data_IF_264042203477
#
_entry.id   IF_264042203477
#
_cell.length_a   1.000
_cell.length_b   1.000
_cell.length_c   1.000
_cell.angle_alpha   90.00
_cell.angle_beta   90.00
_cell.angle_gamma   90.00
#
_symmetry.space_group_name_H-M   'P 1'
#
loop_
_entity.id
_entity.type
_entity.pdbx_description
1 polymer ?
#
# COMPACT_ATOMS: atom_id res chain seq x y z
N UNK A 1 -16.97 -18.73 -3.01
CA UNK A 1 -17.40 -17.78 -2.73
C UNK A 1 -15.90 -16.80 -1.31
N UNK A 2 -15.10 -16.55 -2.28
CA UNK A 2 -14.03 -15.95 -1.57
C UNK A 2 -13.89 -14.81 -1.23
N UNK A 3 -14.12 -14.92 -0.01
CA UNK A 3 -14.00 -13.71 1.13
C UNK A 3 -13.01 -12.65 0.89
N UNK A 4 -12.83 -11.34 0.41
CA UNK A 4 -11.90 -10.76 0.12
C UNK A 4 -11.68 -10.08 1.37
N UNK A 5 -10.32 -10.88 1.73
CA UNK A 5 -9.35 -10.36 2.97
C UNK A 5 -9.25 -8.62 2.28
N UNK A 6 -9.84 -7.43 2.40
CA UNK A 6 -9.89 -6.42 2.10
C UNK A 6 -8.67 -5.72 3.38
N UNK A 7 -7.28 -4.92 3.06
CA UNK A 7 -6.62 -4.27 3.33
C UNK A 7 -7.53 -2.99 4.30
N UNK A 8 -7.89 -2.85 5.68
CA UNK A 8 -9.08 -2.48 5.80
C UNK A 8 -8.39 -1.62 6.97
N UNK A 9 -7.77 0.24 6.32
CA UNK A 9 -7.52 0.92 7.09
C UNK A 9 -8.41 1.75 8.32
N UNK A 10 -8.82 1.12 9.08
CA UNK A 10 -9.24 1.22 10.52
C UNK A 10 -9.16 2.35 11.18
N UNK A 11 -7.72 3.02 11.01
CA UNK A 11 -7.13 4.09 11.95
C UNK A 11 -5.67 4.36 11.35
N UNK A 12 -5.41 5.60 11.14
CA UNK A 12 -4.29 6.34 10.93
C UNK A 12 -2.55 5.23 11.56
N UNK A 13 -3.16 4.27 12.28
CA UNK A 13 -1.66 3.49 13.21
C UNK A 13 -2.23 1.83 12.60
N UNK A 14 -3.32 1.72 12.13
CA UNK A 14 -3.52 0.24 11.98
C UNK A 14 -4.10 -0.41 10.86
N UNK A 15 -3.29 -1.65 10.44
CA UNK A 15 -3.70 -2.18 9.25
C UNK A 15 -3.63 -3.54 9.84
N UNK A 16 -4.66 -4.13 9.56
CA UNK A 16 -5.67 -5.87 9.50
C UNK A 16 -5.14 -6.00 8.77
N UNK A 17 -4.38 -7.06 8.20
CA UNK A 17 -3.44 -7.23 7.08
C UNK A 17 -3.99 -9.37 7.90
N UNK A 18 -5.06 -10.28 6.85
CA UNK A 18 -4.94 -11.50 7.00
C UNK A 18 -6.16 -11.97 8.41
N UNK A 19 -6.96 -12.33 8.48
CA UNK A 19 -7.64 -12.55 9.81
C UNK A 19 -7.74 -11.64 11.29
N UNK A 20 -8.11 -10.30 11.11
CA UNK A 20 -7.95 -9.39 12.29
C UNK A 20 -6.94 -9.67 13.16
N UNK A 21 -5.28 -10.33 12.80
CA UNK A 21 -4.06 -10.27 13.41
C UNK A 21 -3.76 -8.65 12.90
N UNK A 22 -3.28 -8.15 14.49
CA UNK A 22 -3.15 -6.65 14.41
C UNK A 22 -1.08 -6.43 14.03
N UNK A 23 -0.87 -6.23 13.04
CA UNK A 23 0.33 -5.38 12.76
C UNK A 23 0.95 -3.99 13.23
N UNK A 24 1.74 -3.53 14.26
CA UNK A 24 2.00 -2.56 14.23
C UNK A 24 2.42 -1.99 13.37
N UNK A 25 2.00 -0.65 12.72
CA UNK A 25 2.40 0.17 11.79
C UNK A 25 2.57 1.88 12.24
N UNK A 26 3.62 2.28 11.47
CA UNK A 26 3.97 3.97 11.75
C UNK A 26 3.64 4.86 10.45
N UNK A 27 2.78 5.60 10.45
CA UNK A 27 2.60 6.50 9.58
C UNK A 27 4.44 7.41 8.89
N UNK A 28 4.66 7.52 7.96
CA UNK A 28 6.04 8.54 7.68
C UNK A 28 5.13 9.57 6.51
N UNK A 29 5.24 10.79 7.42
CA UNK A 29 5.08 11.92 6.53
C UNK A 29 6.33 12.09 5.54
N UNK A 30 7.25 11.57 5.48
CA UNK A 30 8.39 12.21 4.65
C UNK A 30 8.21 11.65 3.17
N UNK A 31 7.97 10.15 3.20
CA UNK A 31 7.78 9.09 2.19
C UNK A 31 6.35 8.99 1.98
N UNK A 32 5.46 9.66 2.54
CA UNK A 32 3.90 10.01 2.32
C UNK A 32 3.56 8.08 2.53
N UNK A 33 4.17 7.31 3.24
CA UNK A 33 3.84 6.10 3.35
C UNK A 33 3.88 5.17 4.70
N UNK A 34 3.03 4.09 4.99
CA UNK A 34 3.40 3.48 6.28
C UNK A 34 4.71 2.61 6.11
N UNK A 35 5.16 2.58 7.64
CA UNK A 35 6.14 1.40 7.65
C UNK A 35 5.31 0.46 8.89
N UNK A 36 5.77 -0.90 8.50
CA UNK A 36 5.08 -1.56 8.72
C UNK A 36 6.21 -2.50 9.65
N UNK A 37 5.74 -3.47 10.88
CA UNK A 37 6.53 -4.37 11.86
C UNK A 37 6.83 -5.48 10.70
N UNK A 38 8.34 -6.03 10.48
CA UNK A 38 8.53 -7.24 9.29
C UNK A 38 7.79 -8.05 10.43
N UNK A 39 8.02 -8.04 11.80
CA UNK A 39 8.19 -9.22 12.42
C UNK A 39 6.58 -9.92 12.69
N UNK A 40 6.08 -9.08 13.07
CA UNK A 40 4.29 -9.02 13.21
C UNK A 40 3.99 -9.75 11.57
N UNK A 41 4.77 -9.57 10.78
CA UNK A 41 4.26 -10.14 9.36
C UNK A 41 4.75 -11.57 9.00
N UNK A 42 5.57 -11.47 9.72
CA UNK A 42 6.39 -13.11 9.43
C UNK A 42 5.52 -13.31 10.82
N UNK A 43 5.28 -13.63 11.53
CA UNK A 43 4.94 -14.30 12.75
C UNK A 43 3.02 -14.74 12.19
N UNK A 44 2.24 -13.54 11.42
CA UNK A 44 1.05 -13.97 10.84
C UNK A 44 1.05 -15.00 9.83
N UNK A 45 2.24 -14.63 8.84
CA UNK A 45 2.65 -15.53 7.77
C UNK A 45 2.75 -16.75 7.85
N UNK A 46 3.37 -17.08 8.97
CA UNK A 46 4.56 -18.24 8.97
C UNK A 46 3.96 -18.65 10.67
N UNK A 47 3.01 -18.79 11.42
CA UNK A 47 2.63 -19.07 12.74
C UNK A 47 4.23 -19.17 13.41
N UNK A 48 5.36 -18.81 13.24
CA UNK A 48 6.64 -19.09 13.45
C UNK A 48 6.72 -18.99 15.08
N UNK A 49 7.23 -20.28 15.82
CA UNK A 49 7.50 -20.14 17.69
C UNK A 49 8.51 -19.09 17.61
N UNK A 50 9.23 -18.39 16.65
CA UNK A 50 10.25 -17.32 16.84
C UNK A 50 10.55 -16.63 15.38
N UNK A 51 9.73 -15.49 15.21
CA UNK A 51 9.19 -14.94 14.07
C UNK A 51 10.48 -13.80 14.06
N UNK A 52 11.36 -13.74 15.22
CA UNK A 52 12.72 -13.19 14.47
C UNK A 52 13.70 -13.86 14.28
N UNK A 53 14.31 -15.27 14.49
CA UNK A 53 14.74 -15.86 14.05
C UNK A 53 14.75 -16.14 12.50
N UNK A 54 13.47 -16.51 12.26
CA UNK A 54 12.95 -16.81 11.11
C UNK A 54 12.98 -15.45 10.11
N UNK A 55 13.08 -14.23 10.51
CA UNK A 55 13.44 -13.27 9.92
C UNK A 55 14.45 -12.89 9.59
N UNK A 56 15.72 -13.06 10.32
CA UNK A 56 17.28 -12.69 10.80
C UNK A 56 17.28 -13.88 9.60
N UNK A 57 17.31 -15.28 9.60
CA UNK A 57 17.55 -16.80 8.28
C UNK A 57 16.91 -15.95 6.90
N UNK A 58 15.97 -15.35 6.77
CA UNK A 58 15.21 -14.96 5.85
C UNK A 58 15.85 -13.42 4.80
N UNK A 59 16.11 -12.74 5.76
CA UNK A 59 16.99 -11.78 5.33
C UNK A 59 18.26 -12.12 5.00
N UNK A 60 18.96 -12.91 5.04
CA UNK A 60 20.68 -13.45 4.47
C UNK A 60 20.38 -14.14 3.55
N UNK A 61 18.97 -14.80 3.10
CA UNK A 61 18.81 -15.67 1.96
C UNK A 61 18.28 -14.56 1.08
N UNK A 62 17.26 -13.37 1.44
CA UNK A 62 17.25 -12.13 0.44
C UNK A 62 18.37 -11.81 -0.34
N UNK A 63 19.42 -11.73 0.69
CA UNK A 63 20.44 -10.65 0.09
C UNK A 63 21.42 -11.13 -0.88
N UNK A 64 21.79 -13.01 -0.23
CA UNK A 64 21.97 -13.90 -1.08
C UNK A 64 21.30 -13.77 -2.57
N UNK A 65 20.21 -13.96 -2.73
CA UNK A 65 19.63 -14.14 -3.91
C UNK A 65 19.43 -12.48 -4.75
N UNK A 66 19.21 -11.55 -4.34
CA UNK A 66 19.06 -10.23 -4.93
C UNK A 66 20.40 -9.87 -5.55
N UNK A 67 21.36 -9.72 -4.74
CA UNK A 67 22.68 -9.29 -5.13
C UNK A 67 23.00 -7.79 -4.29
N UNK A 68 21.80 -7.22 -3.66
CA UNK A 68 21.13 -5.90 -3.58
C UNK A 68 20.98 -6.38 -1.99
N UNK A 69 21.68 -5.65 -0.58
CA UNK A 69 21.11 -5.03 0.28
C UNK A 69 19.50 -5.18 0.52
N UNK A 70 19.19 -5.60 1.47
CA UNK A 70 17.66 -5.04 1.80
C UNK A 70 18.72 -3.64 2.49
N UNK A 71 19.21 -2.96 2.30
CA UNK A 71 19.94 -1.41 2.95
C UNK A 71 19.05 -0.45 3.63
N UNK A 72 17.31 -0.47 2.79
CA UNK A 72 16.42 0.11 3.57
C UNK A 72 15.11 -0.03 4.46
N UNK A 73 15.76 -1.70 5.10
CA UNK A 73 15.09 -1.71 6.28
C UNK A 73 15.66 -0.76 7.43
N UNK A 74 14.50 -0.60 7.81
CA UNK A 74 15.14 0.90 8.82
C UNK A 74 14.10 0.20 10.45
N UNK A 75 15.10 0.80 11.37
CA UNK A 75 14.45 0.52 12.73
C UNK A 75 13.74 1.07 13.53
N UNK A 76 12.47 1.13 13.87
CA UNK A 76 12.09 2.37 14.41
C UNK A 76 11.46 1.64 15.69
N UNK A 77 11.37 2.28 16.87
CA UNK A 77 11.34 1.77 18.21
C UNK A 77 9.32 1.89 17.73
N UNK A 78 9.19 0.53 18.31
CA UNK A 78 7.37 0.36 18.24
C UNK A 78 7.60 -0.24 20.02
N UNK A 79 5.55 -0.53 20.39
CA UNK A 79 5.44 -0.94 21.52
C UNK A 79 5.85 -2.70 21.38
N UNK A 80 5.80 -3.04 22.27
CA UNK A 80 6.24 -4.13 22.36
C UNK A 80 4.92 -4.71 23.24
N UNK A 81 5.27 -6.55 23.29
CA UNK A 81 3.65 -6.94 23.80
C UNK A 81 3.88 -6.89 26.04
N UNK A 82 5.39 -6.25 26.10
CA UNK A 82 5.11 -5.79 27.92
C UNK A 82 5.58 -4.12 27.63
N UNK A 83 4.95 -4.10 27.00
CA UNK A 83 4.57 -2.07 26.62
C UNK A 83 5.72 -1.20 26.79
N UNK A 84 6.71 -1.86 26.87
CA UNK A 84 8.36 -1.06 26.31
C UNK A 84 8.53 -1.10 25.32
N UNK A 85 9.26 0.14 24.86
CA UNK A 85 9.39 0.54 23.63
C UNK A 85 10.93 0.19 22.87
N UNK A 86 10.71 -0.86 21.52
CA UNK A 86 12.15 -1.41 21.12
C UNK A 86 12.22 -1.04 20.07
N UNK A 87 13.67 -1.52 19.29
CA UNK A 87 13.63 -1.42 18.11
C UNK A 87 13.72 -2.16 17.72
N UNK A 88 12.39 -1.95 16.47
CA UNK A 88 11.81 -3.11 15.50
C UNK A 88 12.21 -2.93 13.79
N UNK A 89 12.52 -3.58 13.11
CA UNK A 89 12.90 -3.86 12.24
C UNK A 89 11.06 -3.41 11.11
N UNK A 90 11.23 -2.59 10.43
CA UNK A 90 10.14 -1.79 9.29
C UNK A 90 10.43 -1.73 8.21
N UNK A 91 9.46 -2.42 7.47
CA UNK A 91 9.61 -2.11 6.37
C UNK A 91 8.24 -1.02 5.39
N UNK A 92 8.52 -0.45 4.11
CA UNK A 92 7.69 0.33 3.75
C UNK A 92 6.93 -0.19 2.91
N UNK A 93 5.80 0.05 2.47
CA UNK A 93 4.75 -1.07 1.98
C UNK A 93 5.19 -1.46 0.20
N UNK A 94 6.31 -1.09 -0.48
CA UNK A 94 6.77 -1.81 -1.58
C UNK A 94 7.92 -3.13 -0.98
N UNK A 95 8.52 -2.89 0.06
CA UNK A 95 9.48 -3.99 0.57
C UNK A 95 8.48 -4.93 0.95
N UNK A 96 7.66 -4.96 2.25
CA UNK A 96 6.95 -5.49 2.48
C UNK A 96 6.14 -6.35 1.39
N UNK A 97 5.21 -6.03 0.65
CA UNK A 97 5.34 -6.91 -0.72
C UNK A 97 6.33 -7.73 -1.10
N UNK A 98 7.36 -7.47 -1.16
CA UNK A 98 8.69 -8.30 -1.52
C UNK A 98 8.57 -8.74 -1.11
N UNK A 99 8.97 -8.91 0.99
CA UNK A 99 9.21 -10.19 1.56
C UNK A 99 8.07 -10.78 1.59
N UNK A 100 6.76 -10.56 1.72
CA UNK A 100 5.89 -11.35 1.38
C UNK A 100 6.09 -12.62 0.30
N UNK A 101 6.44 -12.00 -0.65
CA UNK A 101 6.69 -12.87 -1.94
C UNK A 101 7.29 -13.87 -1.49
N UNK A 102 8.64 -13.50 -0.64
CA UNK A 102 9.59 -14.62 -1.03
C UNK A 102 9.51 -15.44 0.58
N UNK A 103 8.33 -15.42 1.58
CA UNK A 103 7.71 -15.86 2.81
C UNK A 103 7.39 -17.44 2.21
N UNK A 104 7.90 -18.51 2.35
CA UNK A 104 7.63 -20.16 1.89
C UNK A 104 6.65 -20.56 2.64
N UNK A 105 5.44 -20.05 2.74
CA UNK A 105 4.72 -20.32 4.12
C UNK A 105 3.11 -21.02 3.14
N UNK A 106 2.43 -21.43 3.74
CA UNK A 106 1.20 -21.68 2.57
C UNK A 106 -0.28 -20.43 3.18
N UNK A 107 -0.02 -20.07 4.30
CA UNK A 107 -0.30 -18.63 4.95
C UNK A 107 -0.35 -17.40 3.78
N UNK A 108 1.33 -17.46 3.08
CA UNK A 108 1.39 -16.45 2.32
C UNK A 108 0.61 -16.72 0.80
N UNK A 109 0.42 -18.08 0.24
CA UNK A 109 -0.21 -18.15 -0.75
C UNK A 109 -1.17 -17.13 -1.19
N UNK A 110 -2.14 -17.23 0.00
CA UNK A 110 -3.48 -16.39 -0.60
C UNK A 110 -2.89 -14.68 -0.81
N UNK A 111 -2.18 -14.36 -0.43
CA UNK A 111 -1.53 -12.84 -0.73
C UNK A 111 -1.01 -13.04 -2.14
N UNK A 112 0.10 -14.40 -2.16
CA UNK A 112 0.42 -14.23 -3.34
C UNK A 112 -0.07 -14.24 -4.64
N UNK A 113 -1.23 -15.29 -4.70
CA UNK A 113 -2.30 -14.78 -5.54
C UNK A 113 -2.71 -13.92 -5.72
N UNK A 114 -3.11 -13.40 -4.93
CA UNK A 114 -3.87 -11.48 -4.51
C UNK A 114 -2.93 -10.61 -5.60
N UNK A 115 -1.60 -10.71 -5.20
CA UNK A 115 -0.62 -9.68 -5.76
C UNK A 115 -0.30 -10.11 -7.54
N UNK A 116 -0.20 -11.46 -8.01
CA UNK A 116 -0.47 -12.26 -8.88
C UNK A 116 -1.75 -11.49 -9.89
N UNK A 117 -2.62 -11.53 -9.13
CA UNK A 117 -3.96 -11.01 -9.94
C UNK A 117 -3.73 -9.43 -10.59
N UNK A 118 -3.46 -8.41 -9.04
CA UNK A 118 -3.10 -7.12 -8.91
C UNK A 118 -2.23 -6.75 -10.48
N UNK A 119 -0.84 -7.96 -10.34
CA UNK A 119 -0.51 -7.77 -11.75
C UNK A 119 -1.01 -7.76 -12.91
N UNK A 120 -2.08 -8.77 -12.69
CA UNK A 120 -2.62 -8.80 -14.30
C UNK A 120 -3.44 -8.15 -14.45
N UNK A 121 -4.47 -7.79 -13.48
CA UNK A 121 -5.34 -6.21 -13.75
C UNK A 121 -4.50 -5.15 -14.29
N UNK A 122 -3.37 -4.95 -13.99
CA UNK A 122 -2.16 -3.87 -14.14
C UNK A 122 -1.84 -3.97 -15.73
N UNK A 123 -1.75 -5.23 -16.32
CA UNK A 123 -1.52 -5.76 -17.66
C UNK A 123 -2.76 -5.39 -18.40
N UNK A 124 -3.79 -5.96 -17.76
CA UNK A 124 -5.07 -6.10 -19.00
C UNK A 124 -5.48 -4.65 -18.69
N UNK A 125 -5.22 -3.12 -17.90
CA UNK A 125 -5.46 -1.87 -17.88
C UNK A 125 -4.50 -1.31 -18.83
N UNK A 126 -3.49 -1.86 -19.39
CA UNK A 126 -2.40 -1.35 -20.13
C UNK A 126 -2.90 -1.61 -21.48
N UNK A 127 -3.58 -2.84 -21.87
CA UNK A 127 -3.76 -3.30 -22.80
C UNK A 127 -5.35 -2.37 -23.36
N UNK A 128 -6.24 -1.95 -22.49
CA UNK A 128 -7.31 -1.46 -21.99
C UNK A 128 -7.52 -0.48 -21.27
N UNK A 129 -7.41 0.78 -21.26
CA UNK A 129 -7.01 1.62 -20.66
C UNK A 129 -8.53 1.97 -19.98
N UNK A 130 -9.54 2.10 -20.61
CA UNK A 130 -11.36 1.78 -19.91
C UNK A 130 -11.51 0.90 -18.82
N UNK A 131 -10.89 -0.12 -18.35
CA UNK A 131 -10.17 -1.10 -17.31
C UNK A 131 -10.03 -0.32 -16.38
N UNK A 132 -9.32 0.37 -16.23
CA UNK A 132 -8.65 1.37 -15.17
C UNK A 132 -10.05 2.49 -14.23
N UNK A 133 -10.53 3.07 -15.63
CA UNK A 133 -11.68 3.96 -15.41
C UNK A 133 -12.95 2.93 -14.43
N UNK A 134 -12.90 1.55 -14.73
CA UNK A 134 -14.47 1.04 -14.74
C UNK A 134 -13.68 0.82 -12.81
N UNK A 135 -12.58 0.15 -12.88
CA UNK A 135 -12.08 -0.05 -11.77
C UNK A 135 -12.59 1.29 -10.37
N UNK A 136 -11.78 2.32 -10.67
CA UNK A 136 -12.29 3.14 -10.18
C UNK A 136 -13.47 4.04 -9.61
N UNK A 137 -14.49 3.79 -10.70
CA UNK A 137 -15.99 3.50 -10.68
C UNK A 137 -16.18 2.93 -9.56
N UNK A 138 -15.76 1.16 -9.77
CA UNK A 138 -16.24 0.53 -8.79
C UNK A 138 -15.63 0.48 -7.57
N UNK A 139 -14.31 1.37 -7.21
CA UNK A 139 -14.23 1.60 -5.78
C UNK A 139 -15.14 2.32 -4.66
N UNK A 140 -15.34 3.54 -6.06
CA UNK A 140 -16.34 4.59 -5.12
C UNK A 140 -17.51 4.10 -4.90
N UNK A 141 -18.43 2.87 -5.82
CA UNK A 141 -19.38 2.43 -5.39
C UNK A 141 -18.94 1.42 -4.18
N UNK A 142 -18.09 0.78 -3.70
CA UNK A 142 -17.60 0.19 -2.57
C UNK A 142 -17.30 0.82 -1.73
N UNK A 143 -16.86 2.13 -1.25
CA UNK A 143 -17.15 3.08 -0.46
C UNK A 143 -18.11 3.83 -0.27
N UNK A 144 -19.70 3.47 -1.09
CA UNK A 144 -20.58 3.81 -0.59
C UNK A 144 -21.23 5.21 -1.46
N UNK A 145 -20.39 5.61 -2.00
CA UNK A 145 -20.54 6.93 -3.17
C UNK A 145 -22.00 6.50 -3.85
N UNK A 146 -22.82 7.64 -3.89
CA UNK A 146 -23.58 7.33 -5.49
C UNK A 146 -23.69 7.28 -6.53
N UNK A 147 -24.42 6.82 -7.45
CA UNK A 147 -23.94 6.75 -8.92
C UNK A 147 -24.21 8.46 -9.45
N UNK A 148 -24.87 9.27 -8.93
CA UNK A 148 -25.22 10.49 -8.94
C UNK A 148 -23.49 11.82 -8.82
N UNK A 149 -23.16 11.05 -7.25
CA UNK A 149 -22.35 11.39 -7.12
C UNK A 149 -20.81 11.05 -7.64
N UNK A 150 -20.75 10.06 -8.18
CA UNK A 150 -20.18 9.45 -8.98
C UNK A 150 -19.67 10.12 -10.22
N UNK A 151 -20.86 10.17 -11.00
CA UNK A 151 -21.22 10.64 -12.26
C UNK A 151 -20.21 12.44 -12.33
N UNK A 152 -20.56 13.01 -11.31
CA UNK A 152 -20.58 14.69 -10.77
C UNK A 152 -19.00 14.20 -10.57
N UNK A 153 -18.37 13.92 -9.62
CA UNK A 153 -16.82 13.57 -9.74
C UNK A 153 -15.83 13.51 -10.83
N UNK A 154 -16.53 12.20 -11.83
CA UNK A 154 -15.85 11.97 -13.02
C UNK A 154 -16.55 13.31 -13.95
N UNK A 155 -17.16 14.13 -13.89
CA UNK A 155 -17.20 15.14 -14.86
C UNK A 155 -16.00 16.36 -14.21
N UNK A 156 -15.92 16.29 -13.04
CA UNK A 156 -15.48 17.36 -12.20
C UNK A 156 -13.75 17.61 -12.66
N UNK A 157 -13.10 16.06 -13.17
CA UNK A 157 -11.80 15.86 -13.32
C UNK A 157 -11.69 16.00 -14.12
N UNK A 158 -12.86 15.58 -15.69
CA UNK A 158 -12.43 16.25 -16.66
C UNK A 158 -12.40 17.67 -17.14
N UNK A 159 -12.64 18.13 -15.89
CA UNK A 159 -12.98 19.64 -16.44
C UNK A 159 -11.64 20.25 -16.01
N UNK A 160 -11.22 19.83 -14.35
CA UNK A 160 -10.25 20.33 -14.11
C UNK A 160 -9.32 20.03 -14.99
N UNK A 161 -8.75 19.20 -16.00
CA UNK A 161 -7.71 18.07 -16.99
C UNK A 161 -7.69 19.71 -17.40
N UNK A 162 -9.13 19.95 -17.94
CA UNK A 162 -9.30 20.78 -19.45
C UNK A 162 -8.81 22.28 -18.94
N UNK A 163 -8.84 22.48 -17.87
CA UNK A 163 -8.25 24.10 -17.72
C UNK A 163 -6.75 23.98 -17.19
N UNK A 164 -6.22 22.99 -16.24
CA UNK A 164 -5.15 22.77 -16.65
C UNK A 164 -4.12 22.53 -17.82
N UNK A 165 -4.76 22.21 -18.69
CA UNK A 165 -4.07 21.80 -19.95
C UNK A 165 -4.58 23.10 -20.53
N UNK A 166 -5.33 24.29 -20.58
CA UNK A 166 -5.85 25.30 -20.92
C UNK A 166 -4.37 26.37 -19.94
N UNK A 167 -4.32 26.44 -19.00
CA UNK A 167 -3.58 27.33 -18.19
C UNK A 167 -1.93 26.64 -18.19
N UNK A 168 -1.79 25.76 -18.67
CA UNK A 168 -0.21 25.16 -19.43
C UNK A 168 -0.11 25.93 -20.49
N UNK A 169 -0.91 25.89 -21.01
CA UNK A 169 -0.82 26.68 -22.98
C UNK A 169 -0.75 28.48 -22.85
N UNK A 170 -1.15 28.62 -21.84
CA UNK A 170 -1.22 30.35 -21.49
C UNK A 170 -0.32 30.66 -20.67
N UNK A 171 0.73 29.81 -20.31
CA UNK A 171 2.01 29.92 -19.45
C UNK A 171 1.96 29.68 -18.31
N UNK A 172 1.13 29.25 -17.31
CA UNK A 172 0.96 29.22 -15.96
C UNK A 172 1.37 28.02 -15.34
N UNK A 173 2.38 28.55 -14.45
CA UNK A 173 3.06 27.17 -14.29
C UNK A 173 2.46 26.74 -13.28
N UNK A 174 2.98 25.10 -13.21
CA UNK A 174 2.40 24.64 -12.24
C UNK A 174 2.54 24.58 -10.48
N UNK A 175 1.92 24.09 -9.83
CA UNK A 175 2.32 24.63 -8.40
C UNK A 175 1.28 25.67 -7.89
N UNK A 176 1.98 26.78 -7.10
CA UNK A 176 1.35 27.67 -6.25
C UNK A 176 0.76 28.67 -7.18
N UNK A 177 0.54 28.98 -8.24
CA UNK A 177 -0.35 29.42 -9.26
C UNK A 177 -1.51 28.83 -9.54
N UNK A 178 -1.39 27.15 -9.80
CA UNK A 178 -2.52 26.27 -10.17
C UNK A 178 -3.44 26.65 -8.41
N UNK A 179 -2.65 27.03 -7.25
CA UNK A 179 -3.65 27.02 -6.20
C UNK A 179 -3.99 28.50 -6.01
N UNK A 180 -3.64 29.53 -6.58
CA UNK A 180 -4.54 30.67 -6.56
C UNK A 180 -5.63 30.93 -7.39
N UNK A 181 -5.41 30.01 -8.23
CA UNK A 181 -6.59 30.22 -9.46
C UNK A 181 -7.65 29.24 -8.83
N UNK A 182 -7.56 28.12 -8.08
CA UNK A 182 -8.29 27.78 -7.60
C UNK A 182 -9.12 27.88 -6.33
N UNK A 183 -8.64 29.21 -5.57
CA UNK A 183 -9.36 29.32 -4.68
C UNK A 183 -8.68 28.49 -3.22
N UNK A 184 -7.72 27.80 -3.45
CA UNK A 184 -7.14 26.61 -2.71
C UNK A 184 -5.67 27.65 -1.75
N UNK A 185 -6.33 28.02 -0.62
CA UNK A 185 -4.95 28.21 0.21
C UNK A 185 -5.13 27.45 1.51
#
# INVERSE_FOLDING_TARGET
MIKRGLIKLTNKNEIKLFQNEQIRTKWNSEIEDYYFSVIDVIAVLTESKNPNRYWSDLKIKLKDESGEPYEDIVKLKMPASDGKMRLTDVANSKQLLRIIQSVPSPKAEPFKQWLAQLGKERLDEIADPEQAIERAINTYRMKGYSEEWITQRLKSIEIRKDLTSEWNRSGVKSGEEYGILTGSN
#
